data_IF_383026536926
#
_entry.id   IF_383026536926
#
_cell.length_a   1.000
_cell.length_b   1.000
_cell.length_c   1.000
_cell.angle_alpha   90.00
_cell.angle_beta   90.00
_cell.angle_gamma   90.00
#
_symmetry.space_group_name_H-M   'P 1'
#
loop_
_entity.id
_entity.type
_entity.pdbx_description
1 polymer ?
#
# COMPACT_ATOMS: atom_id res chain seq x y z
N UNK A 1 16.00 5.53 -1.55
CA UNK A 1 14.77 4.43 -2.15
C UNK A 1 14.60 2.62 -0.97
N UNK A 2 15.64 1.89 -0.22
CA UNK A 2 15.30 1.19 0.90
C UNK A 2 14.94 1.72 2.16
N UNK A 3 14.99 2.64 2.44
CA UNK A 3 14.68 3.42 3.48
C UNK A 3 13.66 3.70 3.57
N UNK A 4 13.06 4.27 2.39
CA UNK A 4 11.76 4.62 1.93
C UNK A 4 10.62 3.38 1.83
N UNK A 5 11.08 2.38 1.59
CA UNK A 5 9.91 0.99 1.54
C UNK A 5 9.85 0.48 2.65
N UNK A 6 11.21 0.81 3.47
CA UNK A 6 10.71 0.04 4.92
C UNK A 6 10.16 1.03 5.26
N UNK A 7 9.93 2.17 5.75
CA UNK A 7 9.35 3.53 6.01
C UNK A 7 8.16 3.14 5.67
N UNK A 8 7.85 3.24 4.87
CA UNK A 8 6.64 2.69 3.71
C UNK A 8 5.81 1.69 4.29
N UNK A 9 6.54 0.17 4.52
CA UNK A 9 6.50 -0.64 5.12
C UNK A 9 6.17 -0.92 6.53
N UNK A 10 6.66 -0.21 7.24
CA UNK A 10 6.05 -0.27 8.58
C UNK A 10 4.97 0.70 9.39
N UNK A 11 4.89 1.91 8.06
CA UNK A 11 3.41 2.70 8.44
C UNK A 11 2.44 2.13 7.78
N UNK A 12 2.41 0.89 7.41
CA UNK A 12 0.93 1.02 5.95
C UNK A 12 0.21 -0.09 7.30
N UNK A 13 -0.98 1.15 7.07
CA UNK A 13 -2.11 0.51 8.16
C UNK A 13 -2.78 -1.22 7.52
N UNK A 14 -2.64 -1.37 5.80
CA UNK A 14 -2.94 -2.78 5.60
C UNK A 14 -2.28 -3.84 5.30
N UNK A 15 -1.14 -3.49 5.61
CA UNK A 15 0.13 -4.35 5.78
C UNK A 15 -0.11 -5.40 7.33
N UNK A 16 -0.03 -3.62 8.69
CA UNK A 16 -0.65 -4.20 9.48
C UNK A 16 -1.84 -5.14 10.17
N UNK A 17 -3.15 -4.63 9.36
CA UNK A 17 -4.38 -5.89 8.98
C UNK A 17 -4.41 -7.22 8.48
N UNK A 18 -3.47 -7.31 7.41
CA UNK A 18 -2.71 -8.59 6.96
C UNK A 18 -2.19 -9.16 8.29
N UNK A 19 -1.53 -8.96 8.82
CA UNK A 19 -0.41 -9.26 10.17
C UNK A 19 -1.70 -9.69 10.72
N UNK A 20 -2.67 -9.36 11.48
CA UNK A 20 -3.79 -9.70 12.23
C UNK A 20 -5.08 -11.10 11.56
N UNK A 21 -4.65 -10.58 10.45
CA UNK A 21 -5.37 -11.83 9.14
C UNK A 21 -4.09 -13.20 9.36
N UNK A 22 -3.11 -13.42 9.20
CA UNK A 22 -2.36 -14.28 9.43
C UNK A 22 -2.53 -14.86 11.17
N UNK A 23 -2.57 -13.82 12.20
CA UNK A 23 -2.91 -14.73 13.55
C UNK A 23 -4.46 -14.94 13.67
N UNK A 24 -5.28 -14.40 13.11
CA UNK A 24 -6.58 -15.23 12.90
C UNK A 24 -6.77 -16.73 12.00
N UNK A 25 -5.90 -16.68 11.12
CA UNK A 25 -5.67 -17.99 10.34
C UNK A 25 -5.25 -19.29 10.91
N UNK A 26 -3.88 -18.44 11.50
CA UNK A 26 -3.47 -19.38 12.97
C UNK A 26 -4.23 -20.37 13.85
N UNK A 27 -4.69 -19.27 14.47
CA UNK A 27 -5.95 -19.51 15.18
C UNK A 27 -6.40 -20.29 15.11
N UNK A 28 -7.52 -20.49 13.82
CA UNK A 28 -8.33 -21.27 12.95
C UNK A 28 -7.34 -22.90 12.63
N UNK A 29 -6.40 -22.43 12.66
CA UNK A 29 -5.47 -23.78 12.42
C UNK A 29 -5.24 -24.75 13.57
N UNK A 30 -4.94 -23.78 14.76
CA UNK A 30 -4.96 -23.88 16.28
C UNK A 30 -6.56 -24.93 16.72
N UNK A 31 -7.63 -24.26 16.06
CA UNK A 31 -9.10 -24.65 15.90
C UNK A 31 -9.48 -25.90 15.65
N UNK A 32 -8.55 -25.82 14.19
CA UNK A 32 -9.28 -27.07 14.03
C UNK A 32 -8.05 -28.69 14.41
N UNK A 33 -7.15 -28.45 14.77
CA UNK A 33 -6.10 -29.42 15.48
C UNK A 33 -6.34 -30.09 17.07
N UNK A 34 -7.50 -28.71 17.24
CA UNK A 34 -7.93 -29.05 18.60
C UNK A 34 -9.15 -29.83 18.47
N UNK A 35 -9.52 -29.93 17.60
CA UNK A 35 -11.01 -31.11 17.00
C UNK A 35 -10.60 -32.37 16.77
N UNK A 36 -9.42 -32.67 16.88
CA UNK A 36 -8.67 -34.28 16.62
C UNK A 36 -8.44 -34.42 18.31
N UNK A 37 -8.55 -33.59 18.84
CA UNK A 37 -8.00 -33.98 20.45
C UNK A 37 -9.65 -34.39 21.44
N UNK A 38 -9.18 -34.97 22.52
CA UNK A 38 -10.45 -35.36 23.56
C UNK A 38 -11.05 -33.77 23.78
N UNK A 39 -12.32 -33.54 23.91
CA UNK A 39 -12.43 -32.02 24.47
C UNK A 39 -12.73 -32.70 26.07
N UNK A 40 -12.76 -31.74 26.75
CA UNK A 40 -12.79 -31.82 28.32
C UNK A 40 -13.53 -30.32 28.73
N UNK A 41 -14.97 -30.80 29.27
CA UNK A 41 -15.44 -29.38 29.62
C UNK A 41 -16.33 -29.48 31.21
N UNK A 42 -16.01 -28.52 31.75
CA UNK A 42 -16.31 -28.46 32.90
C UNK A 42 -17.34 -27.41 33.37
N UNK A 43 -18.28 -27.35 33.82
CA UNK A 43 -19.34 -26.95 34.48
C UNK A 43 -20.12 -26.50 35.63
N UNK A 44 -20.24 -25.38 36.03
CA UNK A 44 -20.45 -25.37 37.67
C UNK A 44 -21.64 -24.26 37.49
N UNK A 45 -22.48 -24.53 38.39
CA UNK A 45 -23.92 -23.84 38.68
C UNK A 45 -24.08 -23.83 40.15
N UNK A 46 -24.44 -22.56 41.18
CA UNK A 46 -25.50 -22.82 42.36
C UNK A 46 -26.69 -21.73 41.87
N UNK A 47 -27.38 -22.04 42.48
CA UNK A 47 -28.44 -21.43 42.47
C UNK A 47 -28.98 -21.14 43.86
N UNK A 48 -29.74 -20.31 44.39
CA UNK A 48 -31.05 -20.18 45.71
C UNK A 48 -31.98 -19.16 45.16
N UNK A 49 -33.19 -20.47 45.60
CA UNK A 49 -34.39 -19.78 45.24
C UNK A 49 -34.97 -18.82 46.61
N UNK A 50 -36.11 -18.11 46.14
CA UNK A 50 -36.16 -16.80 47.22
C UNK A 50 -37.21 -17.41 48.06
N UNK A 51 -37.03 -17.36 49.35
CA UNK A 51 -37.59 -18.17 50.40
C UNK A 51 -37.20 -19.60 51.33
N UNK A 52 -35.91 -19.79 50.54
CA UNK A 52 -35.55 -20.83 50.73
C UNK A 52 -33.96 -20.17 51.49
N UNK A 53 -33.37 -20.64 52.28
CA UNK A 53 -31.76 -20.73 52.95
C UNK A 53 -30.89 -20.96 52.47
N UNK A 54 -31.30 -22.12 51.61
CA UNK A 54 -30.12 -23.24 51.25
C UNK A 54 -29.48 -22.58 50.14
N UNK A 55 -28.35 -23.09 49.84
CA UNK A 55 -28.07 -23.01 48.21
C UNK A 55 -27.61 -24.42 47.86
N UNK A 56 -27.87 -24.42 46.05
CA UNK A 56 -27.49 -25.79 45.48
C UNK A 56 -26.61 -25.46 44.78
N UNK A 57 -25.78 -26.11 45.09
CA UNK A 57 -24.55 -26.07 44.22
C UNK A 57 -24.49 -27.70 43.09
N UNK A 58 -23.96 -27.51 41.85
CA UNK A 58 -23.55 -28.42 41.20
C UNK A 58 -22.37 -28.60 40.38
N UNK A 59 -21.74 -29.70 40.19
CA UNK A 59 -20.53 -29.29 39.33
C UNK A 59 -20.56 -30.65 38.35
N UNK A 60 -20.20 -30.23 37.16
CA UNK A 60 -20.26 -31.81 35.97
C UNK A 60 -19.04 -31.38 35.51
N UNK A 61 -18.23 -32.47 35.28
CA UNK A 61 -17.38 -33.02 34.34
C UNK A 61 -17.29 -33.92 33.00
N UNK A 62 -17.39 -33.61 31.93
CA UNK A 62 -17.84 -33.84 30.44
C UNK A 62 -16.33 -34.26 29.73
N UNK A 63 -16.36 -35.09 29.19
CA UNK A 63 -14.83 -35.03 27.90
C UNK A 63 -16.17 -36.48 27.07
N UNK A 64 -15.61 -35.54 26.09
CA UNK A 64 -16.00 -36.61 24.85
C UNK A 64 -15.10 -36.54 23.46
N UNK A 65 -14.75 -37.26 22.77
CA UNK A 65 -14.27 -37.60 21.67
C UNK A 65 -14.77 -38.44 20.40
N UNK A 66 -14.16 -37.69 19.46
CA UNK A 66 -15.02 -38.17 18.14
C UNK A 66 -14.01 -38.72 17.18
N UNK A 67 -13.98 -40.30 16.71
CA UNK A 67 -13.12 -40.57 15.91
C UNK A 67 -13.60 -40.27 14.79
N UNK A 68 -12.13 -39.85 14.43
CA UNK A 68 -12.30 -39.82 12.81
C UNK A 68 -12.06 -41.13 11.60
N UNK A 69 -12.80 -41.59 11.35
CA UNK A 69 -13.05 -42.70 10.41
C UNK A 69 -12.90 -42.57 9.15
N UNK A 70 -13.31 -41.43 8.76
CA UNK A 70 -13.47 -41.10 7.60
C UNK A 70 -12.62 -39.99 6.78
N UNK A 71 -11.73 -39.01 7.92
CA UNK A 71 -10.34 -38.73 7.46
C UNK A 71 -11.58 -37.07 7.58
N UNK A 72 -12.54 -36.98 7.75
CA UNK A 72 -12.97 -35.40 7.33
C UNK A 72 -12.63 -34.10 8.53
N UNK A 73 -11.70 -34.46 9.53
CA UNK A 73 -11.46 -33.68 10.45
C UNK A 73 -9.65 -33.14 10.10
N UNK A 74 -9.04 -34.55 9.75
CA UNK A 74 -7.80 -34.45 9.49
C UNK A 74 -8.38 -33.38 7.87
N UNK A 75 -8.90 -33.50 6.93
CA UNK A 75 -9.16 -33.22 5.51
C UNK A 75 -9.32 -31.34 5.88
N UNK A 76 -10.06 -31.12 7.10
CA UNK A 76 -10.45 -30.07 7.62
C UNK A 76 -9.15 -29.29 8.19
N UNK A 77 -7.99 -30.05 8.97
CA UNK A 77 -6.52 -29.26 9.43
C UNK A 77 -6.19 -29.22 8.07
N UNK A 78 -6.11 -30.11 7.13
CA UNK A 78 -5.35 -29.65 5.65
C UNK A 78 -5.56 -28.27 5.33
N UNK A 79 -7.30 -28.19 4.96
CA UNK A 79 -8.06 -27.25 4.20
C UNK A 79 -7.25 -26.29 5.48
N UNK A 80 -7.56 -26.26 6.29
CA UNK A 80 -6.94 -24.74 7.53
C UNK A 80 -5.13 -24.87 7.55
N UNK A 81 -4.25 -25.34 7.40
CA UNK A 81 -3.38 -25.77 7.00
C UNK A 81 -3.19 -24.66 5.34
N UNK A 82 -4.00 -25.05 4.52
CA UNK A 82 -3.45 -24.49 3.14
C UNK A 82 -3.90 -22.77 3.24
N UNK A 83 -5.00 -22.47 4.21
CA UNK A 83 -5.44 -21.12 4.08
C UNK A 83 -4.61 -20.51 5.22
N UNK A 84 -4.37 -20.75 5.79
CA UNK A 84 -2.84 -20.05 6.53
C UNK A 84 -1.96 -19.51 5.47
N UNK A 85 -1.44 -20.78 5.06
CA UNK A 85 -0.45 -20.67 3.85
C UNK A 85 -0.65 -19.55 2.74
N UNK A 86 -2.12 -19.39 2.38
CA UNK A 86 -2.45 -18.69 1.51
C UNK A 86 -2.79 -17.05 2.02
N UNK A 87 -2.97 -17.01 3.18
CA UNK A 87 -3.29 -15.46 3.41
C UNK A 87 -1.32 -15.00 4.10
N UNK A 88 -0.26 -16.28 4.49
CA UNK A 88 0.92 -15.58 4.31
C UNK A 88 1.54 -15.44 2.76
N UNK A 89 1.41 -15.70 2.05
CA UNK A 89 1.48 -15.68 0.41
C UNK A 89 0.71 -14.36 0.57
N UNK A 90 -0.75 -13.86 0.36
CA UNK A 90 -1.15 -12.57 0.44
C UNK A 90 -0.23 -11.49 0.85
N UNK A 91 0.03 -11.64 2.00
CA UNK A 91 0.60 -10.42 2.57
C UNK A 91 2.04 -10.55 2.51
N UNK A 92 2.87 -11.67 1.59
CA UNK A 92 4.10 -11.40 0.96
C UNK A 92 3.70 -10.34 0.05
N UNK A 93 2.86 -10.47 -0.99
CA UNK A 93 2.57 -10.24 -2.42
C UNK A 93 1.88 -8.89 -2.12
N UNK A 94 1.22 -8.36 -1.05
CA UNK A 94 1.35 -7.07 -0.82
C UNK A 94 1.96 -5.89 -0.36
N UNK A 95 3.03 -6.68 0.61
CA UNK A 95 4.60 -6.37 0.81
C UNK A 95 5.02 -6.13 -0.54
N UNK A 96 5.92 -6.57 -1.19
CA UNK A 96 6.12 -6.36 -2.68
C UNK A 96 5.60 -5.60 -3.32
N UNK A 97 3.57 -5.70 -3.46
CA UNK A 97 3.37 -4.53 -4.29
C UNK A 97 3.57 -3.20 -3.91
N UNK A 98 3.77 -2.73 -2.61
CA UNK A 98 3.83 -1.56 -1.93
C UNK A 98 4.94 -1.25 -2.30
N UNK A 99 6.16 -2.17 -1.85
CA UNK A 99 7.80 -2.15 -2.46
C UNK A 99 7.91 -1.19 -4.02
N UNK A 100 6.75 -2.49 -4.72
CA UNK A 100 6.87 -1.35 -5.85
C UNK A 100 6.57 -0.17 -6.68
N UNK A 101 5.32 0.10 -5.61
CA UNK A 101 4.47 1.52 -5.62
C UNK A 101 5.62 2.67 -5.51
N UNK A 102 6.05 2.54 -4.42
CA UNK A 102 6.87 3.29 -3.65
C UNK A 102 8.28 3.33 -4.63
N UNK A 103 8.80 2.74 -5.52
CA UNK A 103 10.12 2.36 -6.44
C UNK A 103 9.49 3.42 -7.72
N UNK A 104 8.35 2.96 -8.04
CA UNK A 104 7.45 3.95 -9.23
C UNK A 104 7.31 5.10 -8.86
N UNK A 105 7.21 5.56 -7.70
CA UNK A 105 6.83 7.06 -7.52
C UNK A 105 8.09 7.72 -7.45
N UNK A 106 8.94 7.35 -6.84
CA UNK A 106 10.30 7.85 -6.55
C UNK A 106 11.22 8.19 -7.47
N UNK A 107 11.22 6.92 -8.84
CA UNK A 107 11.64 7.05 -10.06
C UNK A 107 10.70 7.76 -10.98
N UNK A 108 9.33 8.11 -10.83
CA UNK A 108 8.72 8.96 -11.42
C UNK A 108 9.08 10.12 -11.05
N UNK A 109 9.39 10.70 -9.94
CA UNK A 109 9.36 11.81 -8.81
C UNK A 109 11.01 12.28 -9.53
N UNK A 110 12.12 11.41 -9.36
CA UNK A 110 13.32 11.81 -10.30
C UNK A 110 13.38 12.08 -11.47
N UNK A 111 12.60 11.72 -12.92
CA UNK A 111 12.33 11.56 -14.03
C UNK A 111 11.95 12.73 -14.05
N UNK A 112 10.43 13.97 -13.18
CA UNK A 112 10.09 14.73 -13.63
C UNK A 112 10.75 16.08 -12.76
N UNK A 113 11.67 15.61 -11.82
CA UNK A 113 13.01 16.69 -11.49
C UNK A 113 13.93 16.99 -12.62
N UNK A 114 14.27 16.01 -13.39
CA UNK A 114 14.90 16.30 -14.48
C UNK A 114 14.23 17.00 -15.56
N UNK A 115 13.05 16.77 -15.96
CA UNK A 115 12.19 16.89 -16.93
C UNK A 115 12.16 18.77 -16.54
N UNK A 116 12.24 19.24 -15.27
CA UNK A 116 11.67 20.67 -14.72
C UNK A 116 13.21 21.13 -15.14
N UNK A 117 14.54 20.44 -14.88
CA UNK A 117 15.71 21.31 -15.36
C UNK A 117 16.11 21.21 -16.86
N UNK A 118 16.03 20.41 -17.46
CA UNK A 118 15.54 20.57 -19.05
C UNK A 118 14.91 21.60 -19.38
N UNK A 119 13.73 21.70 -19.08
CA UNK A 119 12.55 22.99 -19.86
C UNK A 119 13.02 24.06 -19.18
N UNK A 120 13.69 24.07 -17.81
CA UNK A 120 14.15 25.58 -17.73
C UNK A 120 15.49 25.56 -18.24
N UNK A 121 16.15 24.91 -19.16
CA UNK A 121 17.53 25.08 -20.19
C UNK A 121 16.83 25.31 -21.09
N UNK A 122 15.82 24.86 -21.72
CA UNK A 122 15.11 24.85 -22.68
C UNK A 122 14.73 26.51 -23.03
N UNK A 123 14.11 27.01 -21.94
CA UNK A 123 13.45 28.15 -21.73
C UNK A 123 14.78 29.31 -21.98
N UNK A 124 15.55 29.08 -21.30
CA UNK A 124 17.02 30.02 -21.10
C UNK A 124 17.50 30.04 -22.81
N UNK A 125 17.48 29.01 -23.10
CA UNK A 125 17.97 28.93 -24.58
C UNK A 125 16.90 29.97 -25.57
N UNK A 126 15.90 29.71 -25.76
CA UNK A 126 14.66 30.22 -26.37
C UNK A 126 14.60 31.82 -25.95
N UNK A 127 14.94 32.58 -24.37
CA UNK A 127 14.89 33.57 -24.46
C UNK A 127 16.43 34.41 -24.84
N UNK A 128 17.36 33.68 -24.80
CA UNK A 128 18.99 33.90 -25.35
C UNK A 128 18.75 34.30 -27.22
N UNK A 129 17.69 33.31 -27.71
CA UNK A 129 18.04 33.24 -28.91
C UNK A 129 16.93 34.55 -29.23
N UNK A 130 16.13 34.77 -28.39
CA UNK A 130 15.22 36.13 -28.85
C UNK A 130 15.65 37.50 -28.27
N UNK A 131 16.75 37.39 -27.86
CA UNK A 131 17.61 38.74 -27.57
C UNK A 131 18.51 39.03 -28.50
N UNK A 132 18.88 37.67 -29.35
CA UNK A 132 19.93 38.01 -30.35
C UNK A 132 19.16 38.01 -31.81
N UNK A 133 18.03 37.89 -32.11
CA UNK A 133 17.34 38.07 -32.74
C UNK A 133 16.21 39.52 -32.66
N UNK A 134 16.27 40.29 -31.76
CA UNK A 134 15.80 40.83 -31.19
C UNK A 134 16.52 42.52 -32.07
N UNK A 135 17.70 42.29 -31.44
CA UNK A 135 19.11 42.93 -31.71
C UNK A 135 19.56 42.80 -33.27
N UNK A 136 19.07 41.97 -33.43
CA UNK A 136 18.97 41.52 -35.60
C UNK A 136 18.17 42.59 -35.99
N UNK A 137 16.82 42.86 -35.41
CA UNK A 137 15.77 42.88 -36.33
C UNK A 137 15.94 44.92 -35.79
N UNK A 138 16.32 45.18 -34.63
CA UNK A 138 16.23 47.01 -34.17
C UNK A 138 17.84 47.37 -35.51
N UNK A 139 18.88 46.34 -36.05
CA UNK A 139 19.69 46.56 -36.48
C UNK A 139 19.37 46.52 -38.64
N UNK A 140 17.36 46.33 -38.41
CA UNK A 140 16.45 46.54 -39.97
C UNK A 140 17.82 45.09 -40.35
N UNK A 141 18.22 43.94 -39.53
CA UNK A 141 18.81 42.95 -40.99
C UNK A 141 17.42 41.70 -41.03
N UNK A 142 16.84 42.05 -40.35
CA UNK A 142 15.22 41.10 -40.13
C UNK A 142 13.75 41.61 -40.24
N UNK A 143 13.05 40.35 -40.84
CA UNK A 143 11.82 40.89 -40.71
C UNK A 143 11.27 41.15 -39.38
N UNK A 144 9.81 41.61 -39.52
CA UNK A 144 9.05 41.73 -38.09
C UNK A 144 8.17 39.97 -37.75
N UNK A 145 8.28 39.33 -38.43
CA UNK A 145 8.26 38.28 -38.69
C UNK A 145 8.89 37.07 -38.02
N UNK A 146 10.09 37.47 -37.86
CA UNK A 146 10.84 36.83 -37.25
C UNK A 146 11.10 37.23 -35.90
N UNK A 147 11.08 38.45 -35.77
CA UNK A 147 10.37 38.46 -34.30
C UNK A 147 9.58 37.79 -33.29
N UNK A 148 8.50 37.95 -34.04
CA UNK A 148 7.59 37.22 -33.69
C UNK A 148 7.20 35.72 -33.51
N UNK A 149 7.90 35.10 -34.52
CA UNK A 149 8.30 33.66 -34.61
C UNK A 149 9.19 33.44 -33.20
N UNK A 150 10.15 34.23 -32.90
CA UNK A 150 10.88 33.78 -31.95
C UNK A 150 10.20 34.21 -30.65
N UNK A 151 9.81 35.23 -30.41
CA UNK A 151 8.21 35.81 -29.13
C UNK A 151 8.08 34.86 -28.69
N UNK A 152 7.34 34.24 -29.53
CA UNK A 152 6.21 33.03 -29.89
C UNK A 152 6.72 31.55 -29.07
N UNK A 153 8.14 31.22 -29.69
CA UNK A 153 8.66 30.59 -29.12
C UNK A 153 9.36 30.16 -27.36
N UNK A 154 9.41 31.55 -27.09
CA UNK A 154 10.07 31.81 -25.50
C UNK A 154 8.31 32.11 -24.88
N UNK A 155 7.41 32.18 -25.65
CA UNK A 155 5.97 32.03 -24.69
C UNK A 155 5.28 30.61 -25.01
N UNK A 156 5.88 29.51 -25.75
CA UNK A 156 5.47 28.02 -26.08
C UNK A 156 6.56 27.32 -24.91
N UNK A 157 8.01 28.01 -24.71
CA UNK A 157 9.10 27.29 -23.57
C UNK A 157 8.47 27.65 -22.50
N UNK A 158 7.66 28.75 -22.16
CA UNK A 158 7.32 29.35 -20.61
C UNK A 158 6.13 28.29 -20.10
N UNK A 159 5.13 27.80 -21.36
CA UNK A 159 4.26 27.26 -21.17
C UNK A 159 4.54 25.94 -20.92
N UNK A 160 5.30 25.14 -21.22
CA UNK A 160 5.88 23.86 -21.31
C UNK A 160 6.60 23.53 -19.77
N UNK A 161 7.15 24.62 -19.28
CA UNK A 161 7.74 24.84 -18.11
C UNK A 161 6.86 24.78 -17.05
N UNK A 162 6.17 25.47 -16.84
CA UNK A 162 5.25 25.52 -16.26
C UNK A 162 3.92 24.16 -16.02
N UNK A 163 3.66 23.38 -17.06
CA UNK A 163 3.32 22.16 -17.28
C UNK A 163 4.21 21.18 -16.70
N UNK A 164 5.18 21.46 -17.17
CA UNK A 164 6.28 20.13 -16.12
C UNK A 164 6.17 20.68 -14.82
N UNK A 165 6.46 21.57 -14.36
CA UNK A 165 6.00 21.99 -12.45
C UNK A 165 5.10 21.78 -12.35
N UNK A 166 4.11 21.76 -12.66
CA UNK A 166 2.78 21.51 -12.45
C UNK A 166 2.28 19.95 -12.43
N UNK A 167 2.62 19.13 -13.39
CA UNK A 167 3.05 17.32 -13.27
C UNK A 167 3.95 16.94 -11.79
N UNK A 168 5.44 17.43 -11.86
CA UNK A 168 6.28 17.69 -10.09
C UNK A 168 5.15 17.96 -9.46
N UNK A 169 4.92 18.85 -9.19
CA UNK A 169 3.90 18.90 -7.80
C UNK A 169 2.51 18.10 -7.38
N UNK A 170 1.60 17.40 -8.89
CA UNK A 170 0.84 16.68 -8.80
C UNK A 170 1.44 15.43 -8.43
N UNK A 171 2.22 14.99 -8.62
CA UNK A 171 3.26 13.76 -8.50
C UNK A 171 3.95 13.51 -6.79
N UNK A 172 3.95 14.95 -6.17
CA UNK A 172 4.95 14.84 -4.88
C UNK A 172 3.56 15.10 -3.83
N UNK A 173 2.30 15.56 -4.33
CA UNK A 173 0.91 15.22 -3.57
C UNK A 173 0.26 14.20 -3.61
N UNK A 174 0.70 13.01 -4.26
CA UNK A 174 0.02 11.53 -4.71
C UNK A 174 1.59 10.41 -3.45
N UNK A 175 2.31 11.12 -3.04
CA UNK A 175 3.21 10.28 -1.94
C UNK A 175 2.18 10.73 -0.34
#
# INVERSE_FOLDING_TARGET
>A
LHELIAAAEFGNLDLAALEFRVLQARAGLDSARGALLPQVAASGSASRTEGDSSWRAQGALRASYTLDLWGADRARLDASMAQLDAVIASRSLSAWRLGTAVAQLHFNRRALEERVALAGDSLDLAERTFELIRARYDAGLISGLDLALAESAVASERGNLLAVHQARDLALNSM
#
